data_IF_088405921196
#
_entry.id   IF_088405921196
#
_cell.length_a   1.000
_cell.length_b   1.000
_cell.length_c   1.000
_cell.angle_alpha   90.00
_cell.angle_beta   90.00
_cell.angle_gamma   90.00
#
_symmetry.space_group_name_H-M   'P 1'
#
loop_
_entity.id
_entity.type
_entity.pdbx_description
1 polymer ?
#
# COMPACT_ATOMS: atom_id res chain seq x y z
N UNK A 1 -11.17 29.75 29.26
CA UNK A 1 -12.79 28.33 29.06
C UNK A 1 -12.48 28.44 27.50
N UNK A 2 -11.84 27.12 27.22
CA UNK A 2 -12.41 26.73 26.26
C UNK A 2 -13.69 26.24 25.85
N UNK A 3 -14.17 26.27 25.37
CA UNK A 3 -15.55 25.46 24.71
C UNK A 3 -15.34 24.42 24.08
N UNK A 4 -15.56 23.12 24.57
CA UNK A 4 -15.81 21.98 23.86
C UNK A 4 -16.55 22.38 23.24
N UNK A 5 -16.63 22.51 22.22
CA UNK A 5 -17.82 22.31 21.09
C UNK A 5 -18.18 20.77 20.94
N UNK A 6 -19.44 20.48 21.29
CA UNK A 6 -19.68 18.73 21.74
C UNK A 6 -19.76 18.58 19.96
N UNK A 7 -18.87 17.07 19.93
CA UNK A 7 -18.97 16.86 18.58
C UNK A 7 -20.09 16.58 17.93
N UNK A 8 -21.21 16.00 18.81
CA UNK A 8 -22.32 15.60 18.46
C UNK A 8 -23.50 16.84 17.61
N UNK A 9 -23.01 18.09 18.39
CA UNK A 9 -23.45 19.58 17.35
C UNK A 9 -23.00 19.62 16.34
N UNK A 10 -21.85 19.73 15.52
CA UNK A 10 -20.73 19.52 14.56
C UNK A 10 -21.60 19.07 13.93
N UNK A 11 -21.95 17.34 14.23
CA UNK A 11 -22.46 16.34 12.88
C UNK A 11 -24.03 16.62 12.56
N UNK A 12 -24.57 17.22 13.33
CA UNK A 12 -25.89 17.52 13.42
C UNK A 12 -26.04 18.93 11.91
N UNK A 13 -25.23 19.55 12.36
CA UNK A 13 -25.03 21.06 12.18
C UNK A 13 -25.17 21.01 10.37
N UNK A 14 -24.01 20.05 9.47
CA UNK A 14 -23.48 20.19 8.12
C UNK A 14 -24.00 19.19 7.38
N UNK A 15 -25.87 19.03 7.89
CA UNK A 15 -25.98 17.87 7.59
C UNK A 15 -25.17 16.37 6.61
N UNK A 16 -25.86 15.50 5.66
CA UNK A 16 -25.36 14.61 4.96
C UNK A 16 -24.01 14.83 3.95
N UNK A 17 -23.74 16.33 3.80
CA UNK A 17 -22.95 16.86 2.76
C UNK A 17 -21.79 17.40 2.93
N UNK A 18 -21.07 17.17 4.16
CA UNK A 18 -19.93 17.90 4.43
C UNK A 18 -19.21 17.12 5.93
N UNK A 19 -19.58 16.22 6.23
CA UNK A 19 -19.20 15.23 7.67
C UNK A 19 -18.06 15.01 7.46
N UNK A 20 -16.60 15.37 7.73
CA UNK A 20 -15.82 15.01 7.94
C UNK A 20 -15.69 13.53 8.88
N UNK A 21 -14.88 12.47 8.39
CA UNK A 21 -14.82 11.54 9.29
C UNK A 21 -14.12 11.98 11.12
N UNK A 22 -14.62 11.56 11.81
CA UNK A 22 -13.65 11.43 13.13
C UNK A 22 -12.25 11.76 12.93
N UNK A 23 -11.72 10.60 12.41
CA UNK A 23 -10.26 10.77 11.83
C UNK A 23 -9.55 11.71 11.28
N UNK A 24 -10.50 12.39 10.11
CA UNK A 24 -10.03 13.39 9.46
C UNK A 24 -9.97 14.84 10.75
N UNK A 25 -10.77 15.11 11.81
CA UNK A 25 -10.58 15.83 12.54
C UNK A 25 -9.67 15.79 13.34
N UNK A 26 -9.09 14.52 14.20
CA UNK A 26 -7.82 14.11 14.72
C UNK A 26 -6.81 14.38 13.85
N UNK A 27 -7.01 14.00 13.07
CA UNK A 27 -5.98 14.34 11.80
C UNK A 27 -5.39 15.58 11.90
N UNK A 28 -6.42 16.38 11.30
CA UNK A 28 -6.01 17.76 11.78
C UNK A 28 -5.78 18.74 12.52
N UNK A 29 -6.05 18.02 13.59
CA UNK A 29 -5.71 18.76 15.18
C UNK A 29 -4.12 18.05 15.73
N UNK A 30 -3.86 17.31 14.74
CA UNK A 30 -2.08 17.21 15.03
C UNK A 30 -1.25 18.64 14.79
N UNK A 31 -2.16 18.53 13.84
CA UNK A 31 -0.95 20.11 13.32
C UNK A 31 0.33 20.27 12.30
N UNK A 32 0.40 19.13 12.20
CA UNK A 32 1.04 18.38 10.86
C UNK A 32 1.23 18.86 9.29
N UNK A 33 1.39 19.16 8.51
CA UNK A 33 1.38 18.60 7.03
C UNK A 33 0.01 17.58 6.67
N UNK A 34 -1.11 18.14 5.82
CA UNK A 34 -1.76 16.59 5.35
C UNK A 34 -2.15 17.00 3.59
N UNK A 35 -1.34 16.15 3.23
CA UNK A 35 -1.12 15.76 2.02
C UNK A 35 -1.96 15.30 0.89
N UNK A 36 -3.06 15.98 0.50
CA UNK A 36 -4.39 15.49 -0.54
C UNK A 36 -4.36 15.67 -1.85
N UNK A 37 -4.90 15.21 -3.01
CA UNK A 37 -5.30 14.91 -4.20
C UNK A 37 -5.36 13.81 -4.50
N UNK A 38 -4.33 13.22 -5.83
CA UNK A 38 -4.67 11.70 -6.48
C UNK A 38 -3.69 11.10 -6.22
N UNK A 39 -2.74 11.62 -5.79
CA UNK A 39 -1.27 11.13 -5.65
C UNK A 39 -0.18 12.43 -4.90
N UNK A 40 0.67 11.59 -4.72
CA UNK A 40 2.15 12.20 -3.76
C UNK A 40 3.17 12.15 -4.82
N UNK A 41 3.84 12.89 -5.90
CA UNK A 41 4.85 12.69 -6.69
C UNK A 41 5.90 11.96 -5.80
N UNK A 42 6.54 12.19 -4.63
CA UNK A 42 7.29 11.55 -4.23
C UNK A 42 7.43 11.69 -2.56
N UNK A 43 7.37 10.41 -1.88
CA UNK A 43 7.49 10.71 -0.55
C UNK A 43 8.66 10.98 -0.05
N UNK A 44 10.12 10.56 -0.78
CA UNK A 44 11.43 10.92 -0.16
C UNK A 44 11.30 12.82 0.13
N UNK A 45 10.95 13.25 -0.73
CA UNK A 45 10.68 14.98 -0.75
C UNK A 45 8.99 15.52 -0.24
N UNK A 46 8.25 14.66 -0.13
CA UNK A 46 6.86 15.22 0.38
C UNK A 46 7.14 16.19 1.63
N UNK A 47 6.37 17.19 1.67
CA UNK A 47 7.01 18.60 2.54
C UNK A 47 6.58 17.57 4.52
N UNK A 48 7.63 17.74 5.54
CA UNK A 48 6.76 17.33 6.42
C UNK A 48 6.96 18.39 7.58
N UNK A 49 5.77 18.75 8.75
CA UNK A 49 6.31 19.46 9.61
C UNK A 49 6.29 18.99 11.29
N UNK A 50 6.76 19.92 12.50
CA UNK A 50 7.40 19.38 13.26
C UNK A 50 6.01 18.57 14.04
N UNK A 51 6.27 17.45 14.78
CA UNK A 51 5.18 16.54 15.45
C UNK A 51 5.69 16.41 16.71
N UNK A 52 5.57 17.80 17.62
CA UNK A 52 6.14 17.69 19.17
C UNK A 52 6.14 16.72 20.22
N UNK A 53 4.66 15.71 20.07
CA UNK A 53 4.18 15.19 20.65
C UNK A 53 5.13 13.57 20.90
N UNK A 54 5.66 13.60 19.21
CA UNK A 54 6.00 12.65 18.75
C UNK A 54 8.05 12.56 18.54
N UNK A 55 8.39 13.53 19.30
CA UNK A 55 9.42 14.53 18.83
C UNK A 55 10.52 13.92 17.95
N UNK A 56 9.34 14.38 16.61
CA UNK A 56 9.66 14.23 14.73
C UNK A 56 8.94 14.85 14.09
N UNK A 57 9.56 14.79 12.57
CA UNK A 57 8.59 15.22 11.57
C UNK A 57 7.28 14.48 11.20
N UNK A 58 6.34 15.23 10.90
CA UNK A 58 5.34 14.22 9.82
C UNK A 58 4.40 14.87 9.10
N UNK A 59 4.21 14.19 8.53
CA UNK A 59 3.06 14.49 7.24
C UNK A 59 1.92 13.59 7.41
N UNK A 60 0.61 13.76 7.00
CA UNK A 60 0.03 12.77 6.96
C UNK A 60 -0.63 12.62 5.38
N UNK A 61 -1.26 11.74 4.94
CA UNK A 61 -2.14 11.43 3.69
C UNK A 61 -2.95 10.93 3.58
N UNK A 62 -3.94 11.70 2.70
CA UNK A 62 -5.34 11.46 2.31
C UNK A 62 -5.75 11.80 0.62
N UNK A 63 -5.07 11.07 0.24
CA UNK A 63 -5.40 10.97 -1.29
C UNK A 63 -6.58 10.18 -1.14
N UNK A 64 -7.60 11.01 -2.50
CA UNK A 64 -8.87 10.23 -2.95
C UNK A 64 -8.91 8.61 -3.25
N UNK A 65 -9.81 8.19 -2.23
CA UNK A 65 -9.57 6.78 -2.49
C UNK A 65 -9.20 6.35 -0.94
N UNK A 66 -8.88 6.85 0.42
CA UNK A 66 -8.40 6.21 1.33
C UNK A 66 -9.29 7.40 2.29
N UNK A 67 -10.11 7.97 2.11
CA UNK A 67 -11.34 8.00 3.06
C UNK A 67 -12.07 7.44 3.83
N UNK A 68 -11.62 7.44 5.13
CA UNK A 68 -12.52 6.92 5.64
C UNK A 68 -12.16 5.45 5.75
N UNK A 69 -11.25 4.50 5.00
CA UNK A 69 -10.71 3.45 4.65
C UNK A 69 -9.25 3.28 5.32
N UNK A 70 -8.06 3.92 5.18
CA UNK A 70 -7.14 3.58 5.45
C UNK A 70 -6.10 4.53 5.86
N UNK A 71 -5.03 5.08 6.63
CA UNK A 71 -4.49 6.16 7.15
C UNK A 71 -3.43 5.36 6.41
N UNK A 72 -2.50 6.67 5.86
CA UNK A 72 -1.14 6.62 5.53
C UNK A 72 -0.70 7.98 6.25
N UNK A 73 0.78 7.47 6.64
CA UNK A 73 1.48 8.94 7.00
C UNK A 73 3.10 8.86 7.01
N UNK A 74 3.71 10.08 6.68
CA UNK A 74 5.16 10.01 6.63
C UNK A 74 5.62 10.38 8.52
N UNK A 75 6.39 9.58 8.95
CA UNK A 75 7.27 10.54 9.93
C UNK A 75 9.02 10.58 9.39
N UNK A 76 9.44 11.53 9.80
CA UNK A 76 10.76 11.81 9.62
C UNK A 76 11.46 11.61 11.12
N UNK A 77 12.41 10.57 10.74
CA UNK A 77 13.55 10.92 12.00
C UNK A 77 15.34 11.76 11.89
N UNK A 78 15.02 12.62 12.85
CA UNK A 78 16.97 13.28 12.73
C UNK A 78 17.89 12.11 12.59
N UNK A 79 19.10 12.53 11.72
CA UNK A 79 20.27 11.87 12.02
C UNK A 79 20.29 11.49 13.77
N UNK A 80 20.72 10.30 13.73
CA UNK A 80 21.13 9.53 15.29
C UNK A 80 20.35 9.78 16.12
N UNK A 81 18.58 10.27 15.53
CA UNK A 81 17.97 10.38 17.14
C UNK A 81 16.85 9.26 17.02
N UNK A 82 15.90 9.05 18.48
CA UNK A 82 15.33 7.90 18.61
C UNK A 82 14.25 8.72 18.97
N UNK A 83 13.31 8.37 18.47
CA UNK A 83 11.38 8.79 18.68
C UNK A 83 11.12 8.23 20.38
N UNK A 84 10.17 8.74 20.97
CA UNK A 84 9.54 8.37 22.12
C UNK A 84 8.56 6.98 21.60
N UNK A 85 8.91 6.03 22.64
CA UNK A 85 7.88 4.54 22.66
C UNK A 85 6.52 4.93 22.21
N UNK A 86 5.48 4.89 21.43
CA UNK A 86 4.66 4.29 21.38
C UNK A 86 4.02 2.95 21.41
N UNK A 87 2.57 2.99 22.19
CA UNK A 87 1.68 1.80 22.32
C UNK A 87 0.51 2.39 21.52
N UNK A 88 0.61 1.42 20.48
CA UNK A 88 -0.83 1.91 19.23
C UNK A 88 -1.84 0.39 19.38
N UNK A 89 -3.10 0.80 19.39
CA UNK A 89 -3.73 -0.54 19.78
C UNK A 89 -4.10 -1.31 18.03
N UNK A 90 -3.47 -0.73 17.51
CA UNK A 90 -3.97 -1.90 15.72
C UNK A 90 -2.50 -2.50 15.42
N UNK A 91 -2.78 -2.68 14.56
CA UNK A 91 -1.59 -3.13 13.46
C UNK A 91 -1.17 -2.76 12.56
N UNK A 92 0.19 -2.25 12.31
CA UNK A 92 1.07 -0.91 11.40
C UNK A 92 1.79 -1.73 10.85
N UNK A 93 1.70 -1.49 9.26
CA UNK A 93 2.46 -2.09 8.40
C UNK A 93 3.39 -0.51 8.07
N UNK A 94 5.21 -0.61 8.00
CA UNK A 94 5.66 -0.05 7.78
C UNK A 94 6.56 0.02 6.47
N UNK A 95 6.59 0.93 5.93
CA UNK A 95 7.37 0.82 4.36
C UNK A 95 8.89 2.37 4.72
N UNK A 96 9.84 1.67 4.81
CA UNK A 96 10.86 2.49 4.45
C UNK A 96 11.28 3.09 3.57
N UNK A 97 10.54 4.43 3.45
CA UNK A 97 10.63 5.77 2.62
C UNK A 97 12.42 5.47 1.95
N UNK A 98 13.10 5.85 2.99
CA UNK A 98 14.78 6.02 2.99
C UNK A 98 15.29 6.28 4.29
N UNK A 99 16.54 5.78 3.96
CA UNK A 99 17.61 6.06 5.26
C UNK A 99 17.45 4.38 6.06
N UNK A 100 17.89 4.73 6.95
CA UNK A 100 18.51 3.11 7.82
C UNK A 100 17.82 3.61 9.39
N UNK A 101 17.28 2.10 10.01
CA UNK A 101 16.74 2.71 11.31
C UNK A 101 16.61 0.98 12.35
N UNK A 102 16.43 1.04 13.39
CA UNK A 102 16.23 0.04 14.12
C UNK A 102 15.21 0.04 14.64
N UNK A 103 14.29 -0.61 14.44
CA UNK A 103 12.94 -0.94 15.01
C UNK A 103 13.10 -1.91 16.63
N UNK A 104 12.29 -1.78 17.87
CA UNK A 104 12.04 -2.17 19.24
C UNK A 104 10.93 -2.31 19.31
N UNK A 105 10.62 -3.50 19.13
CA UNK A 105 9.06 -3.68 19.49
C UNK A 105 8.87 -4.79 20.74
N UNK A 106 7.82 -4.67 21.72
CA UNK A 106 8.15 -5.26 22.91
C UNK A 106 6.22 -4.99 23.62
N UNK A 107 5.58 -6.02 24.25
CA UNK A 107 4.63 -5.89 25.00
C UNK A 107 5.32 -6.40 26.64
N UNK A 108 4.33 -5.58 27.69
CA UNK A 108 4.60 -6.25 29.15
C UNK A 108 4.66 -7.49 29.49
N UNK A 109 6.19 -8.02 30.05
CA UNK A 109 6.05 -9.19 30.57
C UNK A 109 6.70 -10.32 29.31
N UNK A 110 7.38 -9.68 28.09
CA UNK A 110 7.63 -10.43 26.92
C UNK A 110 9.01 -9.80 26.97
N UNK A 111 10.12 -10.26 26.40
CA UNK A 111 11.49 -9.64 26.06
C UNK A 111 11.50 -8.66 24.78
N UNK A 112 12.13 -7.51 24.61
CA UNK A 112 12.38 -6.67 23.82
C UNK A 112 12.68 -7.37 22.41
N UNK A 113 12.15 -7.46 21.31
CA UNK A 113 12.95 -7.39 19.55
C UNK A 113 13.06 -6.43 19.22
N UNK A 114 14.70 -6.57 18.79
CA UNK A 114 14.70 -5.01 17.70
C UNK A 114 15.46 -5.92 16.52
N UNK A 115 15.47 -5.22 15.28
CA UNK A 115 15.85 -5.51 14.32
C UNK A 115 16.26 -4.48 13.31
N UNK A 116 17.08 -4.20 12.87
CA UNK A 116 17.55 -3.04 11.68
C UNK A 116 16.41 -3.13 10.36
N UNK A 117 16.53 -2.20 9.59
CA UNK A 117 16.10 -2.08 8.61
C UNK A 117 16.19 -1.07 7.61
N UNK A 118 16.29 -1.15 6.66
CA UNK A 118 16.86 -0.12 5.59
C UNK A 118 15.67 0.05 4.54
N UNK A 119 16.20 1.01 3.16
CA UNK A 119 15.49 1.69 2.18
C UNK A 119 14.84 0.90 1.44
N UNK A 120 13.52 0.70 1.20
CA UNK A 120 12.38 -0.30 1.04
C UNK A 120 11.94 -1.22 1.71
N UNK A 121 12.14 -1.38 2.67
CA UNK A 121 11.74 -2.65 4.10
C UNK A 121 10.84 -2.56 4.14
N UNK A 122 9.34 -3.49 4.01
CA UNK A 122 8.45 -3.56 4.61
C UNK A 122 8.39 -4.88 6.07
N UNK A 123 8.05 -4.06 6.74
CA UNK A 123 7.42 -4.70 8.39
C UNK A 123 6.04 -4.48 8.97
N UNK A 124 5.86 -5.40 9.80
CA UNK A 124 4.15 -4.98 10.25
C UNK A 124 4.93 -4.76 12.16
N UNK A 125 4.01 -3.91 12.34
CA UNK A 125 3.94 -4.14 13.96
C UNK A 125 2.78 -4.70 14.42
N UNK A 126 2.87 -5.64 15.47
CA UNK A 126 1.73 -6.15 15.68
C UNK A 126 0.97 -5.15 16.47
N UNK A 127 -0.43 -5.52 17.06
CA UNK A 127 -1.90 -4.32 17.89
C UNK A 127 -0.99 -4.71 19.43
N UNK A 128 -1.37 -3.39 19.43
CA UNK A 128 -0.71 -3.54 21.11
C UNK A 128 0.05 -3.68 21.64
N UNK A 129 1.29 -3.82 20.96
CA UNK A 129 2.55 -3.37 20.98
C UNK A 129 3.12 -2.06 21.57
N UNK A 130 4.03 -1.82 22.46
CA UNK A 130 5.07 -0.75 22.23
C UNK A 130 6.18 -1.06 21.02
N UNK A 131 6.41 0.00 20.40
CA UNK A 131 7.11 0.44 19.52
C UNK A 131 8.26 1.82 19.48
N UNK A 132 9.32 1.58 18.93
CA UNK A 132 10.33 2.63 19.33
C UNK A 132 10.95 2.33 18.16
N UNK A 133 11.20 3.54 17.32
CA UNK A 133 11.81 3.78 15.90
C UNK A 133 13.48 4.81 16.53
N UNK A 134 14.57 4.03 15.70
CA UNK A 134 15.63 4.85 16.35
C UNK A 134 16.44 5.00 14.54
N UNK A 135 16.45 6.48 14.23
CA UNK A 135 18.05 6.47 13.11
C UNK A 135 19.20 6.10 13.60
N UNK A 136 19.32 4.75 12.49
CA UNK A 136 20.63 4.19 12.84
C UNK A 136 21.70 4.94 12.17
N UNK A 137 21.54 6.26 11.72
CA UNK A 137 22.86 7.02 10.84
C UNK A 137 22.62 8.40 11.11
N UNK A 138 24.18 8.85 11.65
CA UNK A 138 24.18 10.06 12.14
C UNK A 138 24.64 11.16 10.85
N UNK A 139 24.08 10.84 9.19
CA UNK A 139 24.48 12.13 8.20
C UNK A 139 23.18 11.95 7.43
N UNK A 140 22.10 11.20 7.90
CA UNK A 140 20.59 11.14 6.58
C UNK A 140 19.60 11.20 7.91
N UNK A 141 18.68 12.17 7.38
CA UNK A 141 17.36 11.57 7.60
C UNK A 141 16.69 9.95 7.63
N UNK A 142 15.79 9.54 8.60
CA UNK A 142 15.31 8.27 8.22
C UNK A 142 13.29 8.79 8.24
N UNK A 143 13.30 8.39 6.73
CA UNK A 143 11.48 8.84 6.69
C UNK A 143 11.28 7.42 6.71
N UNK A 144 9.93 7.36 7.35
CA UNK A 144 8.95 6.08 7.10
C UNK A 144 7.18 5.98 6.73
N UNK A 145 6.71 5.58 5.72
CA UNK A 145 5.39 5.37 5.72
C UNK A 145 4.80 4.39 6.58
N UNK A 146 3.99 4.68 7.52
CA UNK A 146 2.79 4.24 8.13
C UNK A 146 1.54 3.86 7.24
N UNK A 147 0.78 2.83 7.46
CA UNK A 147 -0.18 2.43 7.19
C UNK A 147 -0.99 1.75 7.87
N UNK A 148 -2.16 2.26 8.17
CA UNK A 148 -3.30 1.14 9.23
C UNK A 148 -4.33 1.59 8.86
N UNK A 149 -5.67 0.94 9.60
CA UNK A 149 -6.52 1.62 9.63
C UNK A 149 -7.41 2.05 10.68
N UNK A 150 -6.90 3.03 11.26
CA UNK A 150 -7.56 4.03 12.06
C UNK A 150 -8.55 4.59 12.40
N UNK A 151 -9.11 5.21 10.51
CA UNK A 151 -9.95 5.87 9.97
C UNK A 151 -11.31 5.14 10.29
N UNK A 152 -11.61 3.69 9.70
CA UNK A 152 -12.05 2.66 10.00
C UNK A 152 -12.21 2.25 11.88
N UNK A 153 -11.58 2.42 12.59
CA UNK A 153 -11.50 1.90 13.61
C UNK A 153 -12.03 2.75 14.42
N UNK A 154 -12.15 4.57 14.34
CA UNK A 154 -12.24 5.60 14.70
C UNK A 154 -13.76 5.73 14.43
N UNK A 155 -14.39 4.99 13.13
CA UNK A 155 -15.79 5.03 13.10
C UNK A 155 -16.54 3.98 14.16
N UNK A 156 -15.79 3.52 14.97
CA UNK A 156 -16.60 2.56 15.88
C UNK A 156 -16.40 2.94 17.15
N UNK A 157 -14.85 3.45 17.47
CA UNK A 157 -14.72 3.74 18.72
C UNK A 157 -14.09 5.26 18.48
N UNK A 158 -14.69 5.95 18.97
CA UNK A 158 -14.08 8.10 18.84
C UNK A 158 -12.91 8.21 19.42
N UNK A 159 -12.66 7.57 20.59
CA UNK A 159 -11.63 8.20 21.33
C UNK A 159 -10.29 7.95 20.84
N UNK A 160 -9.47 8.78 20.81
CA UNK A 160 -8.29 8.61 20.38
C UNK A 160 -7.36 8.16 21.29
N UNK A 161 -7.38 8.19 22.44
CA UNK A 161 -7.01 7.48 24.04
C UNK A 161 -6.86 6.35 23.95
N UNK A 162 -8.23 5.82 22.87
CA UNK A 162 -8.14 3.87 23.33
C UNK A 162 -7.19 3.79 22.29
N UNK A 163 -6.90 4.38 21.29
CA UNK A 163 -5.60 3.27 20.11
C UNK A 163 -4.36 3.85 20.57
N UNK A 164 -4.02 4.77 21.57
CA UNK A 164 -2.71 5.70 22.12
C UNK A 164 -2.62 5.43 23.46
N UNK A 165 -3.40 4.55 23.65
CA UNK A 165 -3.13 4.38 25.35
C UNK A 165 -3.43 3.37 25.88
N UNK A 166 -4.06 2.06 24.85
CA UNK A 166 -4.92 1.02 25.44
C UNK A 166 -4.39 0.20 25.98
N UNK A 167 -4.66 0.01 27.42
CA UNK A 167 -4.16 -1.15 28.05
C UNK A 167 -3.85 -2.47 27.88
N UNK A 168 -4.89 -2.77 27.11
CA UNK A 168 -4.71 -4.58 26.58
C UNK A 168 -4.00 -4.97 25.71
N UNK A 169 -2.88 -5.53 26.14
CA UNK A 169 -1.84 -6.16 25.85
C UNK A 169 -2.38 -7.27 24.76
N UNK A 170 -1.27 -8.04 23.59
CA UNK A 170 -1.33 -9.04 22.71
C UNK A 170 0.29 -9.58 22.48
N UNK A 171 -0.03 -10.01 24.18
CA UNK A 171 1.59 -10.69 24.56
C UNK A 171 2.37 -12.04 23.49
N UNK A 172 1.14 -12.68 23.17
CA UNK A 172 0.97 -14.07 22.20
C UNK A 172 0.95 -13.73 21.01
N UNK A 173 1.26 -12.31 20.58
CA UNK A 173 1.66 -12.10 19.03
C UNK A 173 3.34 -11.71 19.25
N UNK A 174 4.20 -11.65 19.94
CA UNK A 174 5.27 -11.54 20.14
C UNK A 174 6.15 -12.52 20.78
N UNK A 175 5.71 -13.86 21.30
CA UNK A 175 5.94 -15.07 21.42
C UNK A 175 6.40 -15.92 20.33
N UNK A 176 6.60 -15.46 19.70
CA UNK A 176 7.23 -17.10 18.63
C UNK A 176 8.04 -18.17 19.09
N UNK A 177 8.18 -19.01 18.92
CA UNK A 177 8.40 -20.31 19.66
C UNK A 177 10.44 -20.49 19.05
N UNK A 178 10.64 -19.63 18.06
CA UNK A 178 12.54 -18.93 18.32
C UNK A 178 12.27 -17.75 17.43
N UNK A 179 13.71 -17.29 17.90
CA UNK A 179 13.87 -16.00 17.77
C UNK A 179 13.39 -15.40 15.96
N UNK A 180 12.28 -15.54 15.27
CA UNK A 180 12.06 -15.80 13.96
C UNK A 180 11.10 -14.47 13.44
N UNK A 181 10.65 -13.62 14.82
CA UNK A 181 9.56 -12.77 14.86
C UNK A 181 9.80 -11.78 13.35
N UNK A 182 11.11 -11.32 13.30
CA UNK A 182 11.56 -10.18 12.53
C UNK A 182 12.75 -11.01 11.52
N UNK A 183 12.49 -12.37 11.52
CA UNK A 183 13.12 -12.98 10.45
C UNK A 183 12.34 -12.44 9.05
N UNK A 184 13.68 -12.81 7.85
CA UNK A 184 13.33 -12.39 7.01
C UNK A 184 12.03 -13.48 6.02
N UNK A 185 10.97 -12.66 5.67
CA UNK A 185 9.36 -13.34 5.51
C UNK A 185 10.20 -14.91 4.50
N UNK A 186 9.34 -15.59 4.32
CA UNK A 186 9.27 -17.09 3.79
C UNK A 186 8.73 -17.33 2.95
N UNK A 187 8.71 -18.08 1.69
CA UNK A 187 7.63 -18.45 0.85
C UNK A 187 6.65 -19.63 1.76
N UNK A 188 5.50 -18.97 1.66
CA UNK A 188 4.37 -20.08 1.78
C UNK A 188 3.07 -20.00 0.83
N UNK A 189 3.67 -21.38 -0.48
CA UNK A 189 2.74 -21.28 -0.98
C UNK A 189 1.30 -22.13 -1.35
N UNK A 190 1.05 -23.00 0.44
CA UNK A 190 -0.56 -23.19 0.84
C UNK A 190 -1.11 -21.85 1.48
N UNK A 191 -0.54 -21.31 1.51
CA UNK A 191 -1.16 -19.62 1.78
C UNK A 191 -1.65 -19.31 0.64
N UNK A 192 -3.03 -18.62 0.25
CA UNK A 192 -3.48 -17.98 -0.76
C UNK A 192 -3.20 -18.52 -2.09
N UNK A 193 -2.95 -17.59 -3.68
CA UNK A 193 -3.16 -17.98 -4.67
C UNK A 193 -1.95 -18.37 -5.53
N UNK A 194 -1.15 -18.81 -5.07
CA UNK A 194 0.42 -19.45 -5.76
C UNK A 194 1.79 -19.35 -5.28
N UNK A 195 1.57 -17.67 -5.17
CA UNK A 195 2.85 -16.98 -4.36
C UNK A 195 2.28 -16.41 -3.21
N UNK A 196 2.80 -16.51 -2.06
CA UNK A 196 2.59 -16.08 -1.01
C UNK A 196 3.89 -15.93 -0.32
N UNK A 197 4.13 -14.79 -0.07
CA UNK A 197 5.30 -14.40 1.27
C UNK A 197 4.98 -14.07 2.45
N UNK A 198 5.11 -15.26 3.47
CA UNK A 198 4.69 -14.78 5.07
C UNK A 198 5.61 -14.32 5.59
N UNK A 199 5.40 -13.50 6.78
CA UNK A 199 6.44 -12.88 7.76
C UNK A 199 6.05 -11.98 8.22
N UNK A 200 7.12 -11.27 9.35
CA UNK A 200 6.67 -9.79 9.48
C UNK A 200 7.46 -9.07 9.26
N UNK A 201 9.00 -9.38 8.09
CA UNK A 201 9.65 -8.58 7.51
C UNK A 201 10.29 -9.26 6.52
N UNK A 202 10.17 -8.14 5.46
CA UNK A 202 10.75 -8.09 3.86
C UNK A 202 11.38 -6.76 3.36
N UNK A 203 13.01 -7.26 3.46
CA UNK A 203 14.00 -6.69 3.19
C UNK A 203 14.08 -5.86 2.40
N UNK A 204 14.03 -5.90 1.22
CA UNK A 204 13.71 -4.95 0.48
C UNK A 204 12.70 -5.14 -1.08
N UNK A 205 11.62 -4.45 -1.10
CA UNK A 205 10.86 -4.44 -1.85
C UNK A 205 10.87 -4.50 -3.38
N UNK A 206 12.16 -3.65 -3.67
CA UNK A 206 12.83 -3.16 -4.70
C UNK A 206 13.45 -4.22 -5.50
N UNK A 207 14.09 -5.13 -5.11
CA UNK A 207 15.23 -6.11 -5.57
C UNK A 207 14.11 -7.63 -4.75
N UNK A 208 12.97 -7.66 -4.93
CA UNK A 208 12.30 -8.88 -4.49
C UNK A 208 12.06 -9.54 -6.06
N UNK A 209 12.70 -10.74 -6.22
CA UNK A 209 12.62 -11.51 -7.64
C UNK A 209 11.68 -12.84 -7.88
N UNK A 210 11.01 -13.55 -6.29
CA UNK A 210 10.04 -14.62 -6.35
C UNK A 210 9.17 -14.92 -6.90
N UNK A 211 8.55 -13.96 -7.79
CA UNK A 211 7.55 -13.89 -8.35
C UNK A 211 6.57 -14.78 -9.22
N UNK A 212 5.29 -15.26 -9.37
CA UNK A 212 4.83 -15.50 -10.12
C UNK A 212 3.60 -15.10 -11.14
N UNK A 213 3.69 -15.41 -12.65
CA UNK A 213 2.91 -15.14 -13.54
C UNK A 213 1.66 -14.71 -13.00
N UNK A 214 1.38 -13.34 -13.36
CA UNK A 214 0.00 -12.52 -13.04
C UNK A 214 -0.88 -12.46 -14.49
N UNK A 215 -1.61 -13.85 -14.81
CA UNK A 215 -1.84 -14.25 -15.93
C UNK A 215 -3.45 -13.07 -16.15
N UNK A 216 -3.92 -12.67 -15.05
CA UNK A 216 -5.44 -12.20 -15.43
C UNK A 216 -5.51 -10.53 -15.75
N UNK A 217 -3.89 -9.71 -15.05
CA UNK A 217 -4.39 -8.18 -15.19
C UNK A 217 -3.21 -7.62 -16.56
N UNK A 218 -2.85 -9.00 -17.49
CA UNK A 218 -2.07 -8.82 -18.92
C UNK A 218 -0.20 -7.93 -18.86
N UNK A 219 -0.16 -7.58 -19.61
CA UNK A 219 1.30 -6.80 -19.52
C UNK A 219 2.48 -7.71 -19.50
N UNK A 220 2.49 -8.99 -19.39
CA UNK A 220 3.37 -9.88 -19.14
C UNK A 220 3.57 -9.92 -17.94
N UNK A 221 2.98 -9.86 -16.91
CA UNK A 221 3.41 -8.84 -15.39
C UNK A 221 3.15 -10.56 -14.65
N UNK A 222 4.39 -10.05 -13.13
CA UNK A 222 4.23 -11.09 -12.55
C UNK A 222 3.44 -10.22 -11.22
N UNK A 223 2.98 -11.46 -10.16
CA UNK A 223 2.94 -11.18 -8.71
C UNK A 223 3.33 -11.79 -7.51
N UNK A 224 3.34 -11.08 -6.09
CA UNK A 224 3.58 -11.76 -4.85
C UNK A 224 2.91 -11.62 -4.00
N UNK A 225 1.97 -12.06 -3.29
CA UNK A 225 1.30 -11.99 -2.36
C UNK A 225 1.90 -11.45 -0.99
N UNK A 226 1.59 -10.80 -0.15
CA UNK A 226 2.41 -10.36 0.86
C UNK A 226 1.43 -10.24 2.31
N UNK A 227 2.04 -11.68 3.34
CA UNK A 227 0.75 -11.58 4.18
C UNK A 227 1.39 -11.55 5.61
N UNK A 228 0.99 -11.14 6.20
CA UNK A 228 1.67 -10.98 8.20
C UNK A 228 1.04 -12.10 8.91
N UNK A 229 1.59 -12.53 9.68
CA UNK A 229 1.34 -13.59 10.78
C UNK A 229 0.01 -13.12 11.82
N UNK A 230 -0.82 -13.49 11.80
CA UNK A 230 -1.49 -12.67 12.77
C UNK A 230 -2.76 -11.51 12.60
N UNK A 231 -2.33 -11.21 11.24
CA UNK A 231 -3.14 -9.66 10.62
C UNK A 231 -3.77 -9.61 9.82
N UNK A 232 -4.71 -9.15 9.44
CA UNK A 232 -5.51 -8.86 8.48
C UNK A 232 -5.11 -7.97 7.25
N UNK A 233 -3.89 -7.56 8.23
CA UNK A 233 -3.04 -6.54 6.95
C UNK A 233 -2.36 -7.40 6.13
N UNK A 234 -2.38 -6.76 4.78
CA UNK A 234 -1.48 -7.54 4.09
C UNK A 234 -1.29 -6.94 2.70
N UNK A 235 -0.93 -7.19 1.20
CA UNK A 235 -0.75 -6.41 -0.27
C UNK A 235 -0.50 -7.87 -1.00
N UNK A 236 -0.10 -6.68 -2.10
CA UNK A 236 0.88 -7.93 -3.22
C UNK A 236 1.88 -6.90 -3.81
N UNK A 237 3.36 -7.90 -4.19
CA UNK A 237 4.07 -6.67 -5.18
C UNK A 237 3.92 -7.33 -6.14
N UNK A 238 3.51 -6.12 -7.51
CA UNK A 238 3.36 -6.56 -9.10
C UNK A 238 4.43 -5.81 -9.67
N UNK A 239 5.19 -7.01 -10.59
CA UNK A 239 6.44 -6.14 -11.66
C UNK A 239 5.70 -6.64 -13.10
N UNK A 240 5.68 -5.56 -13.84
CA UNK A 240 6.01 -5.70 -15.00
C UNK A 240 6.54 -5.39 -15.97
N UNK A 241 7.42 -5.59 -17.07
CA UNK A 241 8.09 -5.48 -17.85
C UNK A 241 7.82 -4.11 -18.35
N UNK A 242 8.83 -3.25 -19.10
CA UNK A 242 9.29 -1.90 -19.70
C UNK A 242 8.50 -2.31 -21.22
N UNK A 243 7.89 -1.00 -21.22
CA UNK A 243 7.25 -0.92 -22.64
C UNK A 243 5.93 -1.48 -22.57
N UNK A 244 5.24 -1.96 -21.59
CA UNK A 244 3.99 -2.69 -21.14
C UNK A 244 2.94 -1.83 -20.66
N UNK A 245 2.17 -2.06 -20.42
CA UNK A 245 0.81 -2.01 -19.83
C UNK A 245 -0.69 -3.17 -19.15
N UNK A 246 -0.92 -3.00 -17.75
CA UNK A 246 -1.89 -3.89 -17.35
C UNK A 246 -3.50 -3.61 -17.97
N UNK A 247 -4.53 -4.70 -18.00
CA UNK A 247 -5.76 -4.47 -18.49
C UNK A 247 -6.39 -3.52 -17.24
N UNK A 248 -6.97 -2.39 -17.73
CA UNK A 248 -8.11 -1.61 -16.91
C UNK A 248 -8.99 -2.47 -16.30
N UNK A 249 -8.72 -1.85 -14.66
CA UNK A 249 -9.63 -2.86 -13.34
C UNK A 249 -10.07 -1.68 -12.32
N UNK A 250 -11.25 -2.06 -11.59
CA UNK A 250 -11.67 -1.54 -10.51
C UNK A 250 -11.93 -2.23 -9.45
N UNK A 251 -11.74 -2.03 -8.26
CA UNK A 251 -11.86 -2.52 -6.96
C UNK A 251 -12.24 -1.67 -5.78
N UNK A 252 -12.99 -1.72 -4.53
CA UNK A 252 -13.35 -0.78 -3.49
C UNK A 252 -11.83 -0.03 -3.07
N UNK A 253 -12.22 0.93 -2.37
CA UNK A 253 -11.13 2.05 -1.47
C UNK A 253 -10.10 1.55 -0.63
N UNK A 254 -9.61 1.86 -0.20
CA UNK A 254 -8.59 1.71 0.77
C UNK A 254 -7.17 1.48 0.37
N UNK A 255 -6.79 1.16 -1.17
CA UNK A 255 -5.53 0.21 -1.87
C UNK A 255 -4.43 1.38 -1.77
N UNK A 256 -3.07 1.26 -0.81
CA UNK A 256 -2.68 2.50 -0.89
C UNK A 256 -1.29 1.72 -1.65
N UNK A 257 -0.80 2.29 -2.77
CA UNK A 257 0.28 1.81 -4.10
C UNK A 257 1.38 2.71 -3.90
N UNK A 258 2.28 1.94 -3.46
CA UNK A 258 3.90 2.77 -3.51
C UNK A 258 4.03 2.02 -4.64
N UNK A 259 5.25 3.05 -5.16
CA UNK A 259 6.54 2.50 -5.95
C UNK A 259 7.67 1.87 -5.91
N UNK A 260 8.16 0.85 -5.24
CA UNK A 260 9.79 0.74 -4.81
C UNK A 260 10.63 1.12 -6.17
N UNK A 261 10.01 1.11 -7.44
CA UNK A 261 11.49 0.71 -8.63
C UNK A 261 10.35 1.09 -9.76
N UNK A 262 11.02 1.18 -10.68
CA UNK A 262 10.34 2.03 -12.43
C UNK A 262 10.00 3.32 -12.22
N UNK A 263 9.42 3.60 -13.66
CA UNK A 263 8.63 4.91 -13.57
C UNK A 263 8.15 4.75 -14.75
N UNK A 264 6.71 5.35 -14.85
CA UNK A 264 5.58 5.19 -15.28
C UNK A 264 4.38 6.37 -15.37
N UNK A 265 3.07 5.96 -15.38
CA UNK A 265 2.00 6.48 -15.18
C UNK A 265 0.83 5.52 -15.19
N UNK A 266 -0.44 5.99 -14.33
CA UNK A 266 -1.69 4.96 -14.38
C UNK A 266 -2.62 6.32 -15.17
N UNK A 267 -3.85 5.74 -15.18
CA UNK A 267 -4.69 6.27 -15.68
C UNK A 267 -6.09 6.17 -14.73
N UNK A 268 -6.63 6.72 -14.32
CA UNK A 268 -7.71 6.44 -13.01
C UNK A 268 -9.08 7.60 -13.73
N UNK A 269 -10.54 6.94 -13.69
CA UNK A 269 -11.69 7.68 -14.26
C UNK A 269 -13.12 6.49 -13.40
N UNK A 270 -13.69 7.61 -13.09
CA UNK A 270 -15.34 7.14 -12.85
C UNK A 270 -15.53 6.70 -14.17
N UNK A 271 -16.55 5.19 -13.92
CA UNK A 271 -17.16 4.84 -15.45
C UNK A 271 -17.64 6.23 -15.46
N UNK A 272 -18.10 6.28 -16.77
CA UNK A 272 -18.52 7.45 -17.65
C UNK A 272 -17.91 9.05 -17.51
N UNK A 273 -16.37 9.34 -16.58
CA UNK A 273 -16.31 10.46 -16.21
C UNK A 273 -15.02 10.58 -16.89
N UNK A 274 -14.24 11.55 -16.32
CA UNK A 274 -12.83 12.38 -16.46
C UNK A 274 -11.79 11.42 -16.52
N UNK A 275 -11.13 11.47 -17.16
CA UNK A 275 -9.97 10.79 -16.84
C UNK A 275 -8.20 11.39 -16.18
N UNK A 276 -8.10 10.66 -15.24
CA UNK A 276 -7.08 11.45 -14.26
C UNK A 276 -5.77 10.64 -14.04
N UNK A 277 -4.51 11.40 -14.43
CA UNK A 277 -3.69 10.99 -14.95
C UNK A 277 -2.72 11.43 -14.25
N UNK A 278 -2.05 10.02 -13.47
CA UNK A 278 -1.12 10.06 -12.63
C UNK A 278 0.03 9.57 -12.55
N UNK A 279 1.36 10.43 -13.00
CA UNK A 279 2.76 10.13 -13.13
C UNK A 279 3.36 9.30 -11.67
N UNK A 280 4.16 8.31 -11.98
CA UNK A 280 4.59 8.16 -10.94
C UNK A 280 6.05 7.39 -11.16
N UNK A 281 6.97 7.28 -10.10
CA UNK A 281 8.59 6.72 -10.29
C UNK A 281 9.02 6.37 -8.71
N UNK A 282 9.81 5.85 -8.43
CA UNK A 282 10.29 5.45 -6.88
C UNK A 282 10.06 6.28 -6.07
N UNK A 283 9.09 6.50 -5.64
CA UNK A 283 9.06 6.86 -3.91
C UNK A 283 7.20 7.38 -4.19
N UNK A 284 7.04 7.41 -5.72
CA UNK A 284 5.65 8.22 -5.41
C UNK A 284 4.50 7.10 -5.23
N UNK A 285 3.57 7.72 -4.67
CA UNK A 285 2.53 6.93 -4.02
C UNK A 285 0.92 7.44 -4.29
N UNK A 286 0.13 6.75 -4.81
CA UNK A 286 -1.25 7.11 -5.23
C UNK A 286 -2.65 5.68 -4.51
N UNK A 287 -3.64 5.98 -4.89
CA UNK A 287 -4.75 4.99 -3.99
C UNK A 287 -5.58 5.62 -5.35
N UNK A 288 -6.53 4.50 -5.81
CA UNK A 288 -7.18 4.27 -7.07
C UNK A 288 -8.74 4.59 -6.17
N UNK A 289 -9.11 5.66 -6.60
CA UNK A 289 -11.00 5.87 -5.61
C UNK A 289 -11.72 4.84 -5.98
N UNK A 290 -12.34 4.49 -5.02
CA UNK A 290 -13.70 3.49 -4.94
C UNK A 290 -14.39 3.47 -6.02
N UNK A 291 -14.37 2.23 -6.44
CA UNK A 291 -14.95 2.20 -7.65
C UNK A 291 -14.34 2.47 -9.23
N UNK A 292 -13.14 3.02 -9.12
CA UNK A 292 -12.80 4.29 -10.74
C UNK A 292 -11.76 3.00 -11.02
N UNK A 293 -11.77 2.70 -12.20
CA UNK A 293 -11.16 2.38 -13.68
C UNK A 293 -9.89 3.16 -13.39
N UNK A 294 -8.52 2.02 -13.30
CA UNK A 294 -6.70 2.35 -13.26
C UNK A 294 -6.42 1.11 -13.64
N UNK A 295 -5.16 1.58 -15.05
CA UNK A 295 -4.32 0.76 -15.42
C UNK A 295 -3.12 1.48 -15.07
N UNK A 296 -2.29 0.99 -15.07
CA UNK A 296 -0.71 1.07 -14.95
C UNK A 296 -0.05 1.33 -16.06
N UNK A 297 0.84 2.17 -16.74
CA UNK A 297 1.62 2.33 -17.56
C UNK A 297 3.50 2.78 -17.57
N UNK A 298 4.00 0.95 -18.25
CA UNK A 298 5.81 1.13 -17.61
C UNK A 298 5.79 1.84 -18.53
N UNK A 299 6.91 3.08 -18.72
CA UNK A 299 7.13 3.72 -19.93
C UNK A 299 8.72 3.91 -19.66
N UNK A 300 9.33 3.35 -18.62
CA UNK A 300 10.41 3.24 -18.38
C UNK A 300 11.30 2.05 -19.16
N UNK A 301 12.93 2.27 -19.16
CA UNK A 301 13.73 0.38 -20.01
C UNK A 301 13.76 -0.13 -18.65
N UNK A 302 13.81 -0.21 -17.30
CA UNK A 302 13.16 -1.33 -16.45
C UNK A 302 11.73 -1.75 -15.91
N UNK A 303 12.03 -2.81 -15.34
CA UNK A 303 10.86 -3.68 -15.05
C UNK A 303 10.13 -2.16 -13.88
N UNK A 304 8.39 -2.53 -13.95
CA UNK A 304 8.07 -1.25 -13.07
C UNK A 304 7.97 -2.33 -11.84
N UNK A 305 7.62 -1.82 -10.60
CA UNK A 305 7.15 -2.14 -9.33
C UNK A 305 5.97 -1.75 -8.90
N UNK A 306 4.87 -2.45 -8.59
CA UNK A 306 3.87 -1.24 -7.34
C UNK A 306 3.95 -2.34 -6.27
N UNK A 307 3.80 -1.95 -4.85
CA UNK A 307 3.53 -2.41 -4.10
C UNK A 307 2.28 -1.91 -3.28
N UNK A 308 1.45 -2.93 -3.41
CA UNK A 308 -0.37 -2.36 -2.92
C UNK A 308 -0.68 -2.83 -2.06
N UNK A 309 -0.56 -2.26 -0.98
CA UNK A 309 -1.29 -2.50 0.83
C UNK A 309 -2.81 -2.71 0.52
N UNK A 310 -2.93 -4.03 0.81
CA UNK A 310 -4.51 -3.96 0.85
C UNK A 310 -5.34 -3.34 1.85
N UNK A 311 -6.69 -2.99 1.47
CA UNK A 311 -8.00 -2.77 2.43
C UNK A 311 -7.88 -4.00 3.35
N UNK A 312 -8.99 -3.71 4.66
CA UNK A 312 -9.54 -4.75 4.98
C UNK A 312 -10.57 -5.20 4.11
N UNK A 313 -10.55 -6.77 4.31
CA UNK A 313 -11.34 -7.34 3.09
C UNK A 313 -13.19 -6.97 2.84
N UNK A 314 -13.66 -6.64 4.14
CA UNK A 314 -14.86 -5.85 3.89
C UNK A 314 -14.76 -4.56 2.43
N UNK A 315 -13.68 -4.01 2.28
CA UNK A 315 -13.43 -3.02 1.29
C UNK A 315 -12.84 -3.46 -0.04
N UNK A 316 -11.81 -4.51 0.25
CA UNK A 316 -11.50 -5.19 -1.12
C UNK A 316 -12.93 -5.29 -2.47
N UNK A 317 -13.93 -5.68 -2.11
CA UNK A 317 -15.31 -5.50 -3.10
C UNK A 317 -15.35 -7.38 -2.91
N UNK A 318 -16.44 -7.54 -2.75
CA UNK A 318 -17.04 -9.07 -3.01
C UNK A 318 -17.05 -9.63 -4.45
N UNK A 319 -16.54 -8.46 -5.00
CA UNK A 319 -16.01 -8.12 -6.77
C UNK A 319 -15.44 -9.58 -7.27
N UNK A 320 -14.79 -10.43 -6.53
CA UNK A 320 -13.91 -11.32 -7.24
C UNK A 320 -14.52 -12.55 -7.64
N UNK A 321 -15.81 -12.61 -7.78
CA UNK A 321 -16.99 -13.65 -8.43
C UNK A 321 -16.37 -13.71 -9.97
N UNK A 322 -16.29 -14.47 -10.42
CA UNK A 322 -16.52 -14.56 -12.11
C UNK A 322 -17.24 -13.42 -12.74
N UNK A 323 -18.60 -13.39 -12.35
CA UNK A 323 -19.46 -12.65 -12.71
C UNK A 323 -19.01 -11.18 -12.92
N UNK A 324 -18.64 -10.73 -11.56
CA UNK A 324 -18.49 -9.76 -11.28
C UNK A 324 -16.89 -8.58 -11.83
N UNK A 325 -16.10 -9.93 -11.98
CA UNK A 325 -14.84 -9.62 -12.65
C UNK A 325 -15.07 -9.17 -14.09
N UNK A 326 -15.59 -9.74 -15.12
CA UNK A 326 -15.62 -9.35 -16.22
C UNK A 326 -16.61 -8.01 -16.56
N UNK A 327 -17.21 -7.08 -14.90
CA UNK A 327 -17.72 -5.84 -15.09
C UNK A 327 -16.94 -5.36 -14.68
N UNK A 328 -15.58 -5.35 -13.95
CA UNK A 328 -14.61 -4.74 -12.87
C UNK A 328 -13.29 -4.60 -13.93
N UNK A 329 -13.55 -5.31 -14.95
CA UNK A 329 -11.67 -5.16 -15.90
C UNK A 329 -12.12 -4.97 -17.59
N UNK A 330 -11.98 -4.03 -18.11
CA UNK A 330 -11.59 -3.85 -19.76
C UNK A 330 -10.32 -4.52 -20.22
N UNK A 331 -10.69 -5.49 -20.82
CA UNK A 331 -9.56 -6.14 -21.65
C UNK A 331 -9.17 -5.41 -23.05
N UNK A 332 -7.89 -5.55 -23.14
CA UNK A 332 -7.93 -4.35 -24.46
C UNK A 332 -8.23 -4.05 -25.74
N UNK A 333 -8.95 -5.57 -26.33
CA UNK A 333 -9.71 -5.26 -27.97
C UNK A 333 -10.86 -4.35 -27.27
N UNK A 334 -11.51 -3.95 -26.26
CA UNK A 334 -12.89 -3.12 -25.73
C UNK A 334 -12.07 -1.82 -25.11
N UNK A 335 -10.69 -1.81 -25.01
CA UNK A 335 -10.10 0.01 -23.96
C UNK A 335 -10.73 0.98 -25.16
N UNK A 336 -10.93 1.92 -24.82
CA UNK A 336 -10.51 3.46 -25.35
C UNK A 336 -9.08 3.45 -26.40
N UNK A 337 -9.31 3.31 -27.91
CA UNK A 337 -7.98 4.01 -28.64
C UNK A 337 -7.24 4.62 -28.25
N UNK A 338 -7.56 5.70 -27.69
CA UNK A 338 -6.60 7.04 -27.18
C UNK A 338 -5.55 6.50 -26.03
N UNK A 339 -6.00 5.17 -25.73
CA UNK A 339 -5.00 4.96 -24.38
C UNK A 339 -3.86 4.19 -25.07
N UNK A 340 -4.72 2.97 -25.89
CA UNK A 340 -3.02 3.02 -26.90
C UNK A 340 -1.99 3.51 -27.18
N UNK A 341 -2.86 4.95 -27.92
CA UNK A 341 -2.07 6.01 -28.27
C UNK A 341 -1.46 6.99 -27.54
N UNK A 342 -1.56 7.29 -26.71
CA UNK A 342 -1.61 7.87 -25.15
C UNK A 342 -0.16 7.01 -24.78
N UNK A 343 -0.43 5.69 -24.35
CA UNK A 343 0.81 5.24 -24.71
C UNK A 343 2.28 4.81 -25.47
N UNK A 344 1.94 4.64 -26.28
CA UNK A 344 2.75 4.97 -27.66
C UNK A 344 3.24 6.18 -27.83
N UNK A 345 2.79 7.33 -27.75
CA UNK A 345 3.29 8.69 -27.37
C UNK A 345 4.50 8.99 -26.71
N UNK A 346 3.60 8.27 -24.95
CA UNK A 346 4.60 8.45 -23.79
C UNK A 346 6.07 7.70 -24.19
N UNK A 347 5.98 6.77 -24.90
CA UNK A 347 7.05 5.53 -25.27
C UNK A 347 8.13 6.31 -25.87
N UNK A 348 7.24 7.32 -27.25
CA UNK A 348 7.70 7.93 -27.96
C UNK A 348 8.79 9.04 -27.73
N UNK A 349 7.92 9.71 -26.99
CA UNK A 349 8.64 11.02 -25.67
C UNK A 349 10.26 10.20 -25.59
N UNK A 350 10.29 9.29 -25.27
CA UNK A 350 11.55 8.69 -24.43
C UNK A 350 12.67 7.88 -25.02
N UNK A 351 12.03 7.48 -26.47
CA UNK A 351 13.20 6.98 -27.64
C UNK A 351 12.52 5.54 -27.70
N UNK A 352 11.31 5.04 -26.84
CA UNK A 352 11.56 3.71 -26.61
C UNK A 352 9.98 3.20 -27.39
N UNK A 353 9.88 2.24 -27.58
CA UNK A 353 8.56 1.09 -28.51
C UNK A 353 7.88 0.81 -27.65
N UNK A 354 6.49 0.20 -27.75
CA UNK A 354 5.44 -0.84 -27.23
C UNK A 354 6.18 -1.93 -27.67
N UNK A 355 6.46 -2.51 -26.21
CA UNK A 355 6.51 -4.16 -26.46
C UNK A 355 4.88 -4.77 -26.33
N UNK A 356 3.70 -4.57 -25.89
CA UNK A 356 2.67 -4.99 -26.18
C UNK A 356 2.22 -5.16 -27.44
N UNK A 357 2.32 -7.19 -27.44
CA UNK A 357 1.85 -7.68 -28.72
C UNK A 357 0.72 -7.23 -29.17
N UNK A 358 0.70 -6.83 -31.14
CA UNK A 358 -0.61 -6.27 -31.87
C UNK A 358 -2.06 -7.55 -31.16
N UNK A 359 -1.56 -8.82 -31.05
CA UNK A 359 -2.83 -9.74 -30.66
C UNK A 359 -3.31 -9.67 -29.41
N UNK A 360 -2.85 -8.85 -28.74
CA UNK A 360 -2.97 -8.79 -27.44
C UNK A 360 -4.56 -7.59 -28.11
N UNK A 361 -4.44 -6.82 -28.83
CA UNK A 361 -5.69 -5.82 -28.51
C UNK A 361 -6.75 -6.55 -29.86
N UNK A 362 -6.50 -7.26 -30.73
CA UNK A 362 -7.56 -7.80 -31.55
C UNK A 362 -8.00 -9.05 -30.73
N UNK A 363 -7.14 -10.35 -30.82
CA UNK A 363 -7.73 -10.97 -29.65
C UNK A 363 -7.67 -11.39 -28.53
N UNK A 364 -9.41 -11.60 -27.98
CA UNK A 364 -10.39 -11.27 -26.70
C UNK A 364 -9.54 -12.81 -25.88
N UNK A 365 -9.17 -13.71 -26.49
CA UNK A 365 -8.50 -14.42 -26.18
C UNK A 365 -7.16 -14.87 -25.76
N UNK A 366 -6.49 -14.13 -26.34
CA UNK A 366 -4.92 -13.77 -26.10
C UNK A 366 -4.45 -14.24 -24.75
N UNK A 367 -2.97 -14.99 -24.73
CA UNK A 367 -2.44 -15.61 -23.46
C UNK A 367 -0.66 -14.64 -23.78
N UNK A 368 -0.14 -14.03 -22.36
CA UNK A 368 0.55 -14.00 -22.70
C UNK A 368 1.66 -15.38 -22.42
N UNK A 369 2.88 -15.43 -23.41
CA UNK A 369 3.75 -16.35 -23.04
C UNK A 369 4.55 -16.12 -21.79
N UNK A 370 4.91 -16.62 -20.73
CA UNK A 370 5.95 -17.12 -20.06
C UNK A 370 6.76 -18.29 -19.89
N UNK A 371 7.54 -17.71 -19.32
CA UNK A 371 9.09 -19.25 -19.96
C UNK A 371 8.28 -20.56 -19.34
N UNK A 372 9.05 -21.45 -19.89
CA UNK A 372 8.08 -23.28 -19.70
C UNK A 372 8.73 -23.71 -17.98
N UNK A 373 9.52 -22.98 -17.34
CA UNK A 373 9.21 -23.24 -15.80
C UNK A 373 8.08 -22.34 -15.27
N UNK A 374 7.72 -21.57 -15.32
CA UNK A 374 6.40 -20.85 -15.48
C UNK A 374 4.90 -21.44 -15.50
N UNK A 375 4.92 -22.29 -16.30
CA UNK A 375 3.34 -22.81 -17.18
C UNK A 375 3.19 -23.56 -16.04
N UNK A 376 3.95 -24.54 -15.50
CA UNK A 376 3.90 -25.83 -14.40
C UNK A 376 3.25 -25.50 -12.61
N UNK A 377 2.87 -23.99 -12.52
CA UNK A 377 2.59 -23.18 -11.11
C UNK A 377 0.92 -23.56 -11.37
N UNK A 378 0.35 -23.62 -12.44
CA UNK A 378 -0.92 -23.54 -12.37
C UNK A 378 -1.98 -24.86 -12.09
N UNK A 379 -1.34 -25.78 -11.71
CA UNK A 379 -1.79 -27.21 -11.66
C UNK A 379 -2.26 -27.11 -11.09
N UNK A 380 -3.89 -27.52 -11.37
CA UNK A 380 -4.94 -29.10 -10.61
C UNK A 380 -5.04 -28.64 -9.14
N UNK A 381 -6.02 -27.42 -8.53
CA UNK A 381 -6.50 -28.64 -7.22
C UNK A 381 -7.90 -28.35 -7.63
N UNK A 382 -8.14 -30.02 -7.99
CA UNK A 382 -9.67 -30.30 -8.45
C UNK A 382 -10.61 -29.30 -7.25
N UNK A 383 -11.57 -29.06 -7.31
CA UNK A 383 -12.53 -28.86 -6.68
C UNK A 383 -13.11 -30.66 -5.81
N UNK A 384 -13.04 -30.92 -4.55
CA UNK A 384 -13.80 -31.75 -4.05
C UNK A 384 -13.94 -31.16 -2.89
N UNK A 385 -15.25 -31.55 -2.48
CA UNK A 385 -16.32 -31.17 -1.41
C UNK A 385 -15.65 -30.06 -0.55
#
# INVERSE_FOLDING_TARGET
MTQTTNVQDEITRDGHRGSKYLYDRWMEAQGVPVHRGYFIPDLKTAEVGPWAERECNAAFIQVSGMEGVAEARITEIAPGATVPPLKFALDEVIYTISGWGIATVWADGVPKHSFEFGPRSLFLIPRGSHRQFANARGDQTLRLLHNNYLPVAMSLEPDPGFYFNNAYPHPELLQPKDDELYAVAKRAPELGRGATWYGNFFTDMGAWEDLVPHRKRGGGGHVVDVSFPHSQMGGHMSVFPPGTYKKGHRHGPGRVIVIPAGEGYSIMWPEGGEKVIVPWHEGSMFTPPDRWFHQHFNVSTTPARYLALAPLPQFAGHSEQVVDRARNQIEYPKEEPWIREKFEEELGKRGLESLMPEEAYTNPDFKWGYGAGEEQGAGSRSRNA
#
